data_IF_737448259622
#
_entry.id   IF_737448259622
#
_cell.length_a   1.000
_cell.length_b   1.000
_cell.length_c   1.000
_cell.angle_alpha   90.00
_cell.angle_beta   90.00
_cell.angle_gamma   90.00
#
_symmetry.space_group_name_H-M   'P 1'
#
loop_
_entity.id
_entity.type
_entity.pdbx_description
1 polymer ?
#
# COMPACT_ATOMS: atom_id res chain seq x y z
N UNK A 1 1.40 -13.60 -6.99
CA UNK A 1 2.81 -13.91 -7.80
C UNK A 1 3.22 -12.56 -7.70
N UNK A 2 4.57 -12.46 -7.85
CA UNK A 2 5.64 -11.42 -7.99
C UNK A 2 6.12 -11.03 -6.97
N UNK A 3 6.43 -9.40 -6.44
CA UNK A 3 7.33 -9.08 -5.66
C UNK A 3 5.97 -8.59 -4.11
N UNK A 4 4.43 -8.30 -4.99
CA UNK A 4 3.23 -7.37 -4.49
C UNK A 4 3.02 -8.83 -3.43
N UNK A 5 3.39 -9.73 -3.71
CA UNK A 5 2.61 -11.24 -3.14
C UNK A 5 3.10 -11.66 -1.99
N UNK A 6 3.78 -10.70 -1.21
CA UNK A 6 3.99 -11.07 0.74
C UNK A 6 3.71 -12.59 0.61
N UNK A 7 4.68 -13.21 -0.03
CA UNK A 7 5.02 -15.17 0.69
C UNK A 7 5.39 -14.98 2.05
N UNK A 8 5.77 -14.11 2.55
CA UNK A 8 6.08 -14.46 4.30
C UNK A 8 7.50 -15.22 4.45
N UNK A 9 8.59 -15.23 3.30
CA UNK A 9 9.69 -15.68 3.43
C UNK A 9 10.87 -14.62 3.19
N UNK A 10 10.54 -13.45 3.83
CA UNK A 10 11.14 -11.76 3.38
C UNK A 10 10.53 -10.55 4.59
N UNK A 11 11.80 -10.03 5.09
CA UNK A 11 11.51 -9.39 5.80
C UNK A 11 11.59 -8.34 5.30
N UNK A 12 11.54 -6.41 5.55
CA UNK A 12 11.14 -5.37 5.61
C UNK A 12 12.64 -4.89 4.40
N UNK A 13 13.79 -5.96 4.46
CA UNK A 13 14.71 -5.43 3.61
C UNK A 13 15.49 -7.04 3.05
N UNK A 14 15.33 -7.16 1.34
CA UNK A 14 15.22 -8.33 1.32
C UNK A 14 16.86 -8.54 0.47
N UNK A 15 17.76 -9.72 0.50
CA UNK A 15 18.36 -9.97 -0.65
C UNK A 15 18.49 -10.07 -1.56
N UNK A 16 19.07 -9.32 -2.35
CA UNK A 16 18.54 -9.17 -4.15
C UNK A 16 18.87 -10.31 -4.82
N UNK A 17 19.74 -11.30 -4.48
CA UNK A 17 19.78 -12.21 -5.05
C UNK A 17 18.61 -13.35 -4.69
N UNK A 18 17.75 -13.47 -3.86
CA UNK A 18 17.25 -14.14 -3.39
C UNK A 18 15.59 -14.01 -3.84
N UNK A 19 15.71 -12.53 -4.44
CA UNK A 19 14.19 -12.11 -4.98
C UNK A 19 14.11 -12.91 -6.43
N UNK A 20 15.23 -13.05 -7.36
CA UNK A 20 14.89 -13.51 -8.61
C UNK A 20 14.73 -15.29 -8.19
N UNK A 21 15.46 -16.21 -7.23
CA UNK A 21 14.80 -17.24 -7.03
C UNK A 21 13.73 -17.65 -6.48
N UNK A 22 13.13 -16.35 -5.40
CA UNK A 22 11.92 -16.52 -5.13
C UNK A 22 10.43 -16.18 -6.42
N UNK A 23 11.09 -15.64 -6.88
CA UNK A 23 10.13 -14.94 -8.11
C UNK A 23 10.20 -15.89 -9.21
N UNK A 24 11.24 -17.12 -9.44
CA UNK A 24 11.07 -18.25 -10.56
C UNK A 24 10.13 -19.27 -9.74
N UNK A 25 10.47 -19.88 -8.50
CA UNK A 25 9.79 -20.69 -7.90
C UNK A 25 8.48 -20.44 -7.88
N UNK A 26 7.94 -19.17 -7.56
CA UNK A 26 6.81 -19.14 -7.62
C UNK A 26 5.62 -18.85 -8.81
N UNK A 27 6.88 -18.42 -9.50
CA UNK A 27 6.18 -18.19 -10.61
C UNK A 27 5.91 -19.72 -11.61
N UNK A 28 6.89 -20.77 -11.30
CA UNK A 28 6.72 -22.32 -11.71
C UNK A 28 5.49 -22.42 -10.62
N UNK A 29 5.67 -22.60 -9.40
CA UNK A 29 4.27 -23.23 -8.81
C UNK A 29 3.17 -22.64 -9.23
N UNK A 30 3.09 -21.14 -9.51
CA UNK A 30 1.42 -20.72 -9.81
C UNK A 30 1.34 -21.34 -11.45
N UNK A 31 2.10 -21.42 -12.58
CA UNK A 31 1.53 -21.85 -13.58
C UNK A 31 0.91 -22.99 -13.48
N UNK A 32 1.86 -24.11 -12.71
CA UNK A 32 1.50 -25.45 -12.28
C UNK A 32 0.28 -25.81 -11.96
N UNK A 33 -0.11 -24.76 -10.43
CA UNK A 33 -1.04 -24.39 -10.02
C UNK A 33 -2.36 -24.14 -11.19
N UNK A 34 -2.33 -23.04 -11.82
CA UNK A 34 -3.11 -22.80 -12.90
C UNK A 34 -3.63 -23.43 -13.87
N UNK A 35 -2.59 -24.12 -14.13
CA UNK A 35 -2.51 -25.69 -15.39
C UNK A 35 -4.04 -26.70 -14.67
N UNK A 36 -3.66 -26.50 -13.37
CA UNK A 36 -4.56 -27.45 -12.87
C UNK A 36 -6.04 -27.50 -12.43
N UNK A 37 -6.27 -25.97 -12.51
CA UNK A 37 -7.40 -25.60 -12.26
C UNK A 37 -8.29 -24.53 -12.98
N UNK A 38 -7.54 -24.32 -14.27
CA UNK A 38 -8.05 -23.55 -14.94
C UNK A 38 -9.31 -24.01 -15.68
N UNK A 39 -9.81 -24.79 -16.16
CA UNK A 39 -10.49 -25.86 -16.69
C UNK A 39 -12.40 -25.49 -15.71
N UNK A 40 -11.56 -25.17 -14.16
CA UNK A 40 -12.87 -25.23 -13.56
C UNK A 40 -13.61 -23.32 -13.21
N UNK A 41 -13.07 -22.87 -14.67
CA UNK A 41 -13.39 -21.52 -13.95
C UNK A 41 -14.07 -21.34 -15.86
N UNK A 42 -15.03 -20.94 -15.38
CA UNK A 42 -15.72 -20.11 -16.87
C UNK A 42 -15.23 -18.67 -16.98
N UNK A 43 -15.29 -17.97 -17.50
CA UNK A 43 -15.04 -16.35 -18.15
C UNK A 43 -16.50 -15.65 -17.86
N UNK A 44 -16.48 -14.56 -17.35
CA UNK A 44 -17.27 -13.67 -16.86
C UNK A 44 -17.61 -12.97 -18.43
N UNK A 45 -18.87 -13.69 -18.99
CA UNK A 45 -19.40 -13.04 -20.49
C UNK A 45 -19.78 -11.96 -19.80
N UNK A 46 -20.83 -11.32 -19.27
CA UNK A 46 -21.53 -10.08 -18.83
C UNK A 46 -20.68 -9.37 -17.83
N UNK A 47 -19.34 -8.38 -18.36
CA UNK A 47 -18.96 -7.45 -17.28
C UNK A 47 -19.15 -5.88 -17.84
N UNK A 48 -19.96 -5.20 -16.92
CA UNK A 48 -20.76 -4.34 -17.19
C UNK A 48 -19.30 -2.81 -17.56
N UNK A 49 -20.32 -2.02 -18.38
CA UNK A 49 -19.13 -0.84 -18.95
C UNK A 49 -19.25 -0.11 -17.92
N UNK A 50 -18.29 0.93 -17.38
CA UNK A 50 -17.61 1.38 -16.43
C UNK A 50 -18.88 2.95 -17.16
N UNK A 51 -19.47 2.61 -15.84
CA UNK A 51 -20.35 4.05 -15.75
C UNK A 51 -19.89 5.68 -15.24
N UNK A 52 -19.61 6.34 -15.76
CA UNK A 52 -18.82 7.47 -15.74
C UNK A 52 -19.88 8.97 -15.57
N UNK A 53 -21.36 8.62 -15.91
CA UNK A 53 -22.69 9.87 -15.37
C UNK A 53 -22.38 10.32 -14.20
N UNK A 54 -22.85 11.50 -14.48
CA UNK A 54 -22.53 12.95 -13.81
C UNK A 54 -21.36 13.08 -13.13
N UNK A 55 -20.19 12.16 -13.59
CA UNK A 55 -18.53 12.76 -13.30
C UNK A 55 -18.09 13.99 -14.33
N UNK A 56 -17.45 14.75 -13.68
CA UNK A 56 -16.80 15.79 -15.09
C UNK A 56 -14.98 15.85 -14.97
N UNK A 57 -14.28 16.08 -16.01
CA UNK A 57 -13.07 15.68 -16.56
C UNK A 57 -12.46 16.72 -14.61
N UNK A 58 -11.09 16.40 -14.14
CA UNK A 58 -11.22 17.21 -13.26
C UNK A 58 -9.83 18.01 -13.54
N UNK A 59 -11.03 19.42 -13.20
CA UNK A 59 -10.71 20.96 -13.63
C UNK A 59 -9.03 21.38 -13.01
N UNK A 60 -8.85 20.95 -11.88
CA UNK A 60 -8.07 21.40 -11.10
C UNK A 60 -6.78 20.43 -11.07
N UNK A 61 -5.59 19.93 -11.73
CA UNK A 61 -4.82 18.77 -11.98
C UNK A 61 -3.74 18.91 -10.86
N UNK A 62 -3.78 20.17 -10.80
CA UNK A 62 -2.63 21.05 -9.58
C UNK A 62 -2.83 20.12 -8.10
N UNK A 63 -4.22 20.14 -7.66
CA UNK A 63 -4.32 19.84 -6.45
C UNK A 63 -4.67 18.53 -6.17
N UNK A 64 -4.19 17.64 -7.56
CA UNK A 64 -3.69 16.11 -7.96
C UNK A 64 -2.45 16.17 -7.74
N UNK A 65 -1.60 17.05 -8.17
CA UNK A 65 -0.04 17.08 -8.22
C UNK A 65 0.32 17.13 -6.80
N UNK A 66 -0.36 18.15 -6.46
CA UNK A 66 0.15 18.77 -5.04
C UNK A 66 0.06 17.72 -3.88
N UNK A 67 -1.00 17.15 -4.16
CA UNK A 67 -1.51 15.78 -3.01
C UNK A 67 -0.35 14.80 -2.74
N UNK A 68 0.19 14.21 -3.77
CA UNK A 68 0.83 13.26 -4.31
C UNK A 68 2.25 13.92 -3.66
N UNK A 69 2.52 15.29 -3.59
CA UNK A 69 4.20 15.57 -3.40
C UNK A 69 3.67 15.73 -2.01
N UNK A 70 2.42 16.02 -1.22
CA UNK A 70 1.92 16.42 0.17
C UNK A 70 2.34 14.70 0.17
N UNK A 71 1.71 13.74 0.56
CA UNK A 71 2.02 12.73 0.79
C UNK A 71 3.20 11.63 0.97
N UNK A 72 3.92 11.87 -0.51
CA UNK A 72 5.30 11.68 -0.22
C UNK A 72 6.29 12.34 0.94
N UNK A 73 6.01 13.93 1.30
CA UNK A 73 6.47 14.26 1.86
C UNK A 73 6.39 13.79 3.61
N UNK A 74 5.18 13.46 3.86
CA UNK A 74 4.44 13.09 5.66
C UNK A 74 5.15 11.80 5.38
N UNK A 75 5.30 10.58 4.62
CA UNK A 75 5.34 9.44 4.81
C UNK A 75 7.29 9.12 4.63
N UNK A 76 7.80 10.24 4.12
CA UNK A 76 9.21 10.16 4.57
C UNK A 76 9.72 10.81 5.52
N UNK A 77 9.24 12.09 6.14
CA UNK A 77 9.09 12.48 7.13
C UNK A 77 8.79 11.96 8.51
N UNK A 78 7.63 11.41 8.28
CA UNK A 78 7.02 10.96 9.68
C UNK A 78 7.03 9.58 9.48
N UNK A 79 6.87 8.91 8.75
CA UNK A 79 6.66 7.39 8.68
C UNK A 79 8.35 6.89 8.47
N UNK A 80 9.05 7.92 8.27
CA UNK A 80 10.41 7.13 7.49
C UNK A 80 11.02 5.84 8.31
N UNK A 81 12.91 6.15 8.61
CA UNK A 81 13.30 5.29 9.24
C UNK A 81 12.93 4.98 10.44
N UNK A 82 13.07 6.64 11.32
CA UNK A 82 13.00 6.90 12.81
C UNK A 82 11.32 7.18 12.58
N UNK A 83 10.89 6.19 13.62
CA UNK A 83 9.63 6.46 14.27
C UNK A 83 8.88 6.76 15.57
N UNK A 84 8.23 7.32 15.43
CA UNK A 84 8.19 7.70 16.81
C UNK A 84 5.99 7.49 17.06
N UNK A 85 5.45 7.59 18.20
CA UNK A 85 4.04 7.54 18.28
C UNK A 85 3.47 8.57 18.02
N UNK A 86 4.56 10.09 18.36
CA UNK A 86 3.98 11.36 18.01
C UNK A 86 3.94 11.72 16.54
N UNK A 87 5.22 11.02 16.06
CA UNK A 87 5.48 11.49 14.68
C UNK A 87 4.20 10.42 13.85
N UNK A 88 3.93 9.37 13.91
CA UNK A 88 3.03 8.41 13.36
C UNK A 88 1.44 9.04 13.46
N UNK A 89 1.12 9.34 15.03
CA UNK A 89 0.21 10.40 14.99
C UNK A 89 -0.17 11.68 13.99
N UNK A 90 1.09 11.71 13.93
CA UNK A 90 0.84 13.35 13.12
C UNK A 90 0.85 12.69 11.94
N UNK A 91 1.34 11.96 11.30
CA UNK A 91 1.54 12.08 9.85
C UNK A 91 0.00 11.40 9.36
N UNK A 92 -0.85 10.24 10.58
CA UNK A 92 -2.32 10.13 10.19
C UNK A 92 -3.02 10.81 10.66
N UNK A 93 -2.78 12.36 11.42
CA UNK A 93 -3.78 13.03 11.40
C UNK A 93 -3.93 14.03 10.00
N UNK A 94 -2.35 14.10 9.35
CA UNK A 94 -2.21 14.85 8.49
C UNK A 94 -2.58 13.94 6.56
N UNK A 95 -2.45 12.92 7.20
CA UNK A 95 -3.04 12.20 5.51
C UNK A 95 -4.66 11.67 5.82
N UNK A 96 -5.52 12.03 6.74
CA UNK A 96 -6.82 11.86 6.78
C UNK A 96 -7.51 12.67 6.11
N UNK A 97 -6.66 13.98 6.23
CA UNK A 97 -7.26 15.94 5.95
C UNK A 97 -7.14 14.87 4.36
N UNK A 98 -5.95 14.29 3.81
CA UNK A 98 -5.76 14.23 2.64
C UNK A 98 -6.70 13.42 1.61
N UNK A 99 -7.10 12.07 2.28
CA UNK A 99 -7.91 11.55 2.18
C UNK A 99 -9.07 11.55 2.17
N UNK A 100 -10.02 12.76 2.55
CA UNK A 100 -11.55 13.17 2.78
C UNK A 100 -11.36 14.05 1.25
N UNK A 101 -10.23 14.69 1.42
CA UNK A 101 -10.24 15.80 -0.04
C UNK A 101 -9.87 14.87 -1.19
N UNK A 102 -9.66 13.82 -1.06
CA UNK A 102 -9.06 12.99 -2.34
C UNK A 102 -10.32 12.05 -2.42
N UNK A 103 -11.12 11.73 -1.64
CA UNK A 103 -12.08 10.73 -1.97
C UNK A 103 -13.62 11.48 -2.79
N UNK A 104 -13.65 12.98 -1.68
CA UNK A 104 -14.20 13.81 -2.24
C UNK A 104 -14.16 14.12 -4.07
N UNK A 105 -12.93 14.70 -4.07
CA UNK A 105 -12.63 14.94 -5.84
C UNK A 105 -12.98 13.24 -6.50
N UNK A 106 -12.16 12.20 -6.15
CA UNK A 106 -12.58 10.76 -6.86
C UNK A 106 -13.97 10.98 -7.19
N UNK A 107 -15.15 11.02 -6.20
CA UNK A 107 -16.23 11.20 -6.35
C UNK A 107 -17.17 11.48 -7.76
N UNK A 108 -16.60 12.59 -7.84
CA UNK A 108 -16.77 13.89 -9.02
C UNK A 108 -16.26 13.69 -9.99
N UNK A 109 -15.23 12.90 -10.35
CA UNK A 109 -14.47 13.22 -11.57
C UNK A 109 -14.46 12.29 -12.09
N UNK A 110 -14.40 12.15 -13.23
CA UNK A 110 -13.91 11.18 -14.18
C UNK A 110 -12.27 10.38 -13.84
N UNK A 111 -12.31 8.98 -13.65
CA UNK A 111 -11.73 8.07 -13.30
C UNK A 111 -10.22 8.38 -14.51
N UNK A 112 -9.15 9.01 -13.64
CA UNK A 112 -8.21 8.79 -14.26
C UNK A 112 -6.66 7.87 -13.80
N UNK A 113 -5.86 8.07 -14.30
CA UNK A 113 -4.56 7.61 -13.75
C UNK A 113 -4.39 8.15 -12.29
N UNK A 114 -3.74 9.22 -12.33
CA UNK A 114 -3.41 10.45 -11.60
C UNK A 114 -4.03 10.32 -10.32
N UNK A 115 -5.36 10.33 -10.38
CA UNK A 115 -6.42 10.16 -9.36
C UNK A 115 -6.82 9.10 -8.49
N UNK A 116 -6.55 7.64 -8.88
CA UNK A 116 -6.53 6.89 -8.69
C UNK A 116 -4.52 6.55 -7.94
N UNK A 117 -3.77 6.85 -8.94
CA UNK A 117 -2.79 6.94 -8.06
C UNK A 117 -2.12 7.22 -6.95
N UNK A 118 -3.35 8.70 -6.73
CA UNK A 118 -3.05 9.45 -5.46
C UNK A 118 -3.86 8.48 -4.39
N UNK A 119 -4.67 8.46 -5.04
CA UNK A 119 -5.96 7.49 -3.90
C UNK A 119 -5.13 5.86 -3.58
N UNK A 120 -5.01 5.30 -4.29
CA UNK A 120 -3.75 4.58 -4.10
C UNK A 120 -2.63 4.46 -2.90
N UNK A 121 -2.23 5.47 -3.17
CA UNK A 121 -0.78 6.37 -2.03
C UNK A 121 -1.18 6.46 -0.93
N UNK A 122 -2.24 6.82 -0.86
CA UNK A 122 -2.81 7.57 0.56
C UNK A 122 -3.62 5.69 1.12
N UNK A 123 -4.11 5.05 0.47
CA UNK A 123 -4.43 4.05 0.85
C UNK A 123 -3.66 3.24 1.59
N UNK A 124 -2.22 2.77 0.72
CA UNK A 124 -1.20 2.35 1.39
C UNK A 124 -0.19 3.00 2.38
N UNK A 125 -0.40 4.09 2.10
CA UNK A 125 0.20 4.99 3.81
C UNK A 125 -0.52 4.54 4.70
N UNK A 126 -1.88 4.71 4.61
CA UNK A 126 -2.56 4.21 5.93
C UNK A 126 -2.16 2.90 6.34
N UNK A 127 -2.18 1.89 5.37
CA UNK A 127 -1.72 0.41 5.72
C UNK A 127 -0.60 0.46 6.66
N UNK A 128 0.65 0.95 5.97
CA UNK A 128 2.00 1.05 6.35
C UNK A 128 1.85 1.91 8.06
N UNK A 129 1.16 3.38 8.15
CA UNK A 129 1.39 3.57 9.17
C UNK A 129 0.60 3.10 10.37
N UNK A 130 -0.74 2.15 10.05
CA UNK A 130 -1.59 1.07 11.03
C UNK A 130 -0.61 0.40 11.96
N UNK A 131 0.33 -0.50 10.73
CA UNK A 131 1.19 -1.58 10.78
C UNK A 131 2.22 -1.04 12.05
N UNK A 132 2.82 0.32 11.70
CA UNK A 132 3.79 0.79 12.49
C UNK A 132 3.40 0.92 13.46
N UNK A 133 1.78 1.48 14.10
CA UNK A 133 1.11 2.17 15.66
C UNK A 133 1.39 1.26 16.05
N UNK A 134 0.92 -0.12 15.42
CA UNK A 134 0.48 -1.50 15.88
C UNK A 134 1.85 -1.91 16.46
N UNK A 135 2.98 -1.51 16.00
CA UNK A 135 3.75 -2.69 16.57
C UNK A 135 4.41 -1.99 17.74
N UNK A 136 4.73 -2.31 18.89
CA UNK A 136 5.36 -1.83 19.92
C UNK A 136 6.78 -2.30 20.31
N UNK A 137 7.35 -2.45 19.10
CA UNK A 137 8.89 -2.82 19.17
C UNK A 137 9.46 -2.41 18.25
N UNK A 138 11.04 -2.49 18.29
CA UNK A 138 11.93 -2.63 17.27
C UNK A 138 12.30 -3.56 16.57
N UNK A 139 12.00 -4.47 15.54
CA UNK A 139 12.52 -5.27 14.57
C UNK A 139 12.74 -4.76 13.26
N UNK A 140 13.88 -5.51 12.73
CA UNK A 140 14.07 -5.33 11.06
C UNK A 140 14.21 -3.83 11.07
N UNK A 141 13.45 -3.58 10.02
CA UNK A 141 13.81 -2.09 9.58
C UNK A 141 12.22 -1.28 10.17
N UNK A 142 11.58 -1.54 10.93
CA UNK A 142 11.05 -0.94 12.25
C UNK A 142 11.53 -0.32 13.19
N UNK A 143 11.98 1.03 12.98
CA UNK A 143 12.92 1.07 14.43
C UNK A 143 12.41 2.40 15.15
N UNK A 144 11.44 2.47 16.44
CA UNK A 144 10.90 3.37 16.92
C UNK A 144 11.36 4.16 17.72
N UNK A 145 11.73 4.70 18.44
CA UNK A 145 12.30 5.51 19.70
C UNK A 145 11.64 5.15 20.71
N UNK A 146 10.58 4.96 20.84
CA UNK A 146 9.26 4.93 21.81
C UNK A 146 9.60 3.98 22.10
N UNK A 147 9.82 2.83 21.75
CA UNK A 147 9.95 1.13 21.63
C UNK A 147 11.56 0.38 21.25
N UNK A 148 12.92 0.66 21.81
CA UNK A 148 13.61 0.33 21.08
C UNK A 148 13.90 -0.92 21.45
N UNK A 149 13.54 -1.89 22.00
CA UNK A 149 14.17 -3.35 22.21
C UNK A 149 12.83 -4.03 21.38
N UNK A 150 13.47 -5.61 21.08
CA UNK A 150 12.72 -6.47 19.95
C UNK A 150 12.07 -6.93 21.26
N UNK A 151 10.29 -7.20 20.22
CA UNK A 151 9.78 -7.87 21.85
C UNK A 151 10.12 -9.66 22.08
N UNK A 152 10.64 -10.59 22.42
CA UNK A 152 11.36 -11.60 22.22
C UNK A 152 9.78 -13.08 22.91
N UNK A 153 8.51 -12.06 22.78
CA UNK A 153 7.42 -12.90 23.65
C UNK A 153 7.05 -13.77 22.37
N UNK A 154 7.21 -15.14 22.31
CA UNK A 154 6.38 -15.69 21.45
C UNK A 154 5.07 -15.18 21.00
N UNK A 155 5.17 -15.17 19.58
CA UNK A 155 3.39 -14.51 19.04
C UNK A 155 3.18 -15.36 18.59
N UNK A 156 1.62 -16.17 19.18
CA UNK A 156 0.85 -17.11 18.96
C UNK A 156 0.51 -16.68 16.97
N UNK A 157 0.77 -17.46 16.09
CA UNK A 157 0.59 -17.96 14.59
C UNK A 157 -0.81 -17.59 14.86
#
# INVERSE_FOLDING_TARGET
>A
VGECACTGLRGGNRLASNSLIEAVVYADAAAKHSLKVIDNFSYQENIPEWNDEGTQSPEEMVLITQSVKEVGQIMSTYVGIVRSDLRLKRAWDRLDILYEETESLFKRSKASKEICELRNMINTGYLVMRQAMDRKESRGLHYTIDYPHTDNTPQMK
#
